data_IF_769262901639
#
_entry.id   IF_769262901639
#
_cell.length_a   1.000
_cell.length_b   1.000
_cell.length_c   1.000
_cell.angle_alpha   90.00
_cell.angle_beta   90.00
_cell.angle_gamma   90.00
#
_symmetry.space_group_name_H-M   'P 1'
#
loop_
_entity.id
_entity.type
_entity.pdbx_description
1 polymer ?
#
# COMPACT_ATOMS: atom_id res chain seq x y z
N UNK A 1 -5.58 -9.84 13.10
CA UNK A 1 -4.55 -9.95 13.58
C UNK A 1 -4.25 -8.03 13.90
N UNK A 2 -5.10 -8.01 15.64
CA UNK A 2 -5.33 -6.81 15.53
C UNK A 2 -3.98 -6.26 16.48
N UNK A 3 -2.18 -6.59 15.49
CA UNK A 3 -1.47 -6.32 15.48
C UNK A 3 -1.23 -5.23 14.81
N UNK A 4 -1.66 -4.88 13.64
CA UNK A 4 -1.56 -4.08 12.54
C UNK A 4 -2.26 -2.94 12.34
N UNK A 5 -3.14 -2.34 13.48
CA UNK A 5 -3.87 -1.39 13.83
C UNK A 5 -3.22 -0.87 15.16
N UNK A 6 -2.17 0.04 14.78
CA UNK A 6 -1.58 0.73 15.75
C UNK A 6 -2.49 2.42 15.84
N UNK A 7 -2.30 3.64 16.94
CA UNK A 7 -2.80 4.36 17.54
C UNK A 7 -2.45 5.73 16.22
N UNK A 8 -1.92 5.50 14.94
CA UNK A 8 -1.10 6.64 14.43
C UNK A 8 -1.05 6.19 13.00
N UNK A 9 -2.27 4.93 12.57
CA UNK A 9 -2.06 4.43 11.38
C UNK A 9 -3.49 4.52 10.81
N UNK A 10 -3.33 4.85 9.54
CA UNK A 10 -4.11 5.88 8.78
C UNK A 10 -4.19 4.36 7.52
N UNK A 11 -5.80 3.53 7.32
CA UNK A 11 -5.57 3.11 6.13
C UNK A 11 -7.03 3.76 5.19
N UNK A 12 -6.82 3.77 3.98
CA UNK A 12 -7.25 4.14 2.77
C UNK A 12 -7.72 2.64 2.28
N UNK A 13 -9.26 3.03 2.05
CA UNK A 13 -10.23 1.79 1.27
C UNK A 13 -9.38 1.63 -0.36
N UNK A 14 -8.38 1.21 -0.68
CA UNK A 14 -7.61 0.69 -2.09
C UNK A 14 -8.58 -0.29 -3.14
N UNK A 15 -9.16 -1.42 -2.17
CA UNK A 15 -9.76 -2.05 -2.23
C UNK A 15 -11.47 -2.00 -2.61
N UNK A 16 -11.71 -2.70 -3.64
CA UNK A 16 -13.13 -2.74 -4.25
C UNK A 16 -14.21 -3.43 -3.01
N UNK A 17 -13.66 -4.15 -2.17
CA UNK A 17 -13.81 -5.15 -1.15
C UNK A 17 -14.60 -4.61 0.13
N UNK A 18 -13.48 -3.18 0.63
CA UNK A 18 -13.92 -2.44 1.54
C UNK A 18 -14.67 -1.44 1.12
N UNK A 19 -14.83 -0.93 -0.07
CA UNK A 19 -15.69 0.12 -0.52
C UNK A 19 -16.81 -0.10 -0.73
N UNK A 20 -17.19 -1.05 -1.12
CA UNK A 20 -18.44 -2.20 -1.86
C UNK A 20 -19.18 -2.41 -0.56
N UNK A 21 -18.65 -3.35 -0.12
CA UNK A 21 -19.14 -4.63 1.14
C UNK A 21 -19.63 -4.11 2.41
N UNK A 22 -18.32 -3.02 2.73
CA UNK A 22 -18.26 -2.80 4.46
C UNK A 22 -18.84 -1.49 4.71
N UNK A 23 -19.49 -0.66 3.81
CA UNK A 23 -19.96 0.71 3.76
C UNK A 23 -20.92 0.67 2.93
N UNK A 24 -21.35 0.30 2.17
CA UNK A 24 -22.24 -0.15 0.64
C UNK A 24 -22.34 1.49 -0.14
N UNK A 25 -21.14 1.75 -0.53
CA UNK A 25 -20.77 2.80 -1.60
C UNK A 25 -20.78 4.50 -0.72
N UNK A 26 -20.94 3.97 0.37
CA UNK A 26 -20.59 5.42 1.25
C UNK A 26 -19.11 6.39 1.09
N UNK A 27 -18.10 4.63 1.23
CA UNK A 27 -16.48 5.04 1.18
C UNK A 27 -15.94 5.15 -0.41
N UNK A 28 -15.38 6.20 -0.68
CA UNK A 28 -14.80 6.09 -2.35
C UNK A 28 -13.65 5.48 -2.19
N UNK A 29 -13.26 4.67 -3.12
CA UNK A 29 -12.30 4.07 -3.42
C UNK A 29 -10.92 5.46 -3.65
N UNK A 30 -9.54 4.66 -2.79
CA UNK A 30 -8.61 5.38 -3.44
C UNK A 30 -7.78 4.59 -3.48
N UNK A 31 -7.23 4.77 -4.85
CA UNK A 31 -6.01 4.11 -5.00
C UNK A 31 -4.97 4.01 -4.87
N UNK A 32 -3.90 3.39 -4.59
CA UNK A 32 -2.38 3.99 -4.40
C UNK A 32 -1.56 4.91 -5.44
N UNK A 33 -2.38 4.56 -6.41
CA UNK A 33 -1.88 5.78 -7.50
C UNK A 33 -2.53 6.93 -7.33
N UNK A 34 -3.67 6.78 -6.93
CA UNK A 34 -4.06 8.59 -6.64
C UNK A 34 -3.58 9.26 -5.86
N UNK A 35 -3.23 8.27 -4.66
CA UNK A 35 -3.04 8.63 -3.40
C UNK A 35 -1.04 9.65 -3.43
N UNK A 36 -0.30 8.64 -4.58
CA UNK A 36 0.65 9.13 -4.86
C UNK A 36 0.45 10.22 -5.46
N UNK A 37 -0.36 10.70 -6.64
CA UNK A 37 -0.45 11.61 -7.40
C UNK A 37 -0.82 12.96 -6.34
N UNK A 38 -1.75 12.79 -5.45
CA UNK A 38 -2.00 13.93 -5.07
C UNK A 38 -1.43 14.15 -3.90
N UNK A 39 -0.40 12.94 -3.25
CA UNK A 39 0.24 13.31 -1.70
C UNK A 39 1.40 14.79 -2.04
N UNK A 40 0.93 15.68 -0.88
CA UNK A 40 1.76 16.90 -0.95
C UNK A 40 3.10 16.48 -0.29
N UNK A 41 4.20 16.63 -0.28
CA UNK A 41 5.51 16.30 0.52
C UNK A 41 5.27 17.69 1.31
N UNK A 42 5.65 17.46 2.58
CA UNK A 42 6.15 18.20 3.65
C UNK A 42 7.31 19.11 3.71
N UNK A 43 7.54 20.11 3.64
CA UNK A 43 8.31 21.17 3.57
C UNK A 43 9.83 20.61 4.22
N UNK A 44 9.59 19.78 5.07
CA UNK A 44 10.67 19.46 6.22
C UNK A 44 11.06 18.06 5.74
N UNK A 45 10.60 17.58 4.43
CA UNK A 45 11.05 16.45 4.47
C UNK A 45 11.85 16.16 3.25
N UNK A 46 13.23 15.86 3.43
CA UNK A 46 14.65 15.74 2.07
C UNK A 46 14.60 14.64 1.57
N UNK A 47 14.36 13.94 2.31
CA UNK A 47 14.41 13.05 0.86
C UNK A 47 12.97 11.81 0.95
N UNK A 48 12.95 11.14 0.07
CA UNK A 48 11.70 9.94 -0.21
C UNK A 48 12.98 8.83 0.07
N UNK A 49 12.15 8.10 1.25
CA UNK A 49 13.38 7.02 1.40
C UNK A 49 12.45 5.60 0.80
N UNK A 50 12.74 5.17 -0.51
CA UNK A 50 12.06 3.73 -1.35
C UNK A 50 12.83 2.70 -0.44
N UNK A 51 11.77 1.57 -0.28
CA UNK A 51 11.89 0.34 1.01
C UNK A 51 11.16 -0.61 -0.14
N UNK A 52 12.43 -1.54 -0.76
CA UNK A 52 11.91 -2.33 -1.53
C UNK A 52 12.35 -2.21 -2.77
N UNK A 53 11.41 -3.11 -3.98
CA UNK A 53 11.36 -2.66 -4.97
C UNK A 53 11.28 -1.28 -5.58
N UNK A 54 12.24 -1.14 -6.55
CA UNK A 54 11.87 0.57 -7.23
C UNK A 54 12.56 0.45 -8.79
N UNK A 55 11.98 0.55 -9.73
CA UNK A 55 12.55 0.32 -10.76
C UNK A 55 13.16 2.04 -11.48
N UNK A 56 14.17 1.77 -12.22
CA UNK A 56 14.40 3.39 -12.78
C UNK A 56 13.72 4.08 -13.24
N UNK A 57 12.38 3.37 -13.79
CA UNK A 57 11.29 4.64 -14.26
C UNK A 57 10.64 5.00 -13.30
N UNK A 58 10.36 4.44 -12.25
CA UNK A 58 9.72 4.77 -10.94
C UNK A 58 10.90 5.98 -9.97
N UNK A 59 11.45 5.99 -9.82
CA UNK A 59 12.56 6.82 -9.50
C UNK A 59 12.42 7.64 -10.62
N UNK A 60 12.82 7.86 -11.53
CA UNK A 60 12.25 9.03 -12.69
C UNK A 60 10.91 9.79 -12.10
N UNK A 61 10.36 9.04 -12.00
CA UNK A 61 8.71 9.60 -12.04
C UNK A 61 8.87 10.09 -10.91
N UNK A 62 9.37 9.39 -9.59
CA UNK A 62 9.40 10.49 -8.38
C UNK A 62 10.34 11.54 -7.96
N UNK A 63 11.72 11.70 -8.68
CA UNK A 63 12.04 13.08 -8.69
C UNK A 63 11.15 13.89 -9.74
N UNK A 64 10.55 13.76 -10.85
CA UNK A 64 10.20 14.72 -11.40
C UNK A 64 8.98 14.82 -10.69
N UNK A 65 7.84 14.16 -9.93
CA UNK A 65 7.07 14.88 -9.28
C UNK A 65 7.17 14.98 -8.26
N UNK A 66 8.39 15.30 -7.43
CA UNK A 66 8.21 15.84 -5.85
C UNK A 66 9.31 16.68 -5.69
N UNK A 67 10.32 16.90 -6.79
CA UNK A 67 11.39 17.52 -6.84
C UNK A 67 12.81 17.31 -5.10
N UNK A 68 12.21 16.38 -4.78
CA UNK A 68 12.90 15.92 -3.88
C UNK A 68 14.14 14.73 -4.10
N UNK A 69 15.22 14.17 -3.17
CA UNK A 69 16.20 13.06 -3.39
C UNK A 69 15.39 12.21 -3.00
N UNK A 70 15.89 10.79 -3.83
CA UNK A 70 15.23 9.83 -3.63
C UNK A 70 16.53 8.82 -3.23
N UNK A 71 16.47 8.25 -1.74
CA UNK A 71 17.04 6.72 -0.94
C UNK A 71 16.33 5.65 -1.58
N UNK A 72 17.43 5.12 -2.33
CA UNK A 72 16.54 3.56 -2.00
C UNK A 72 16.84 2.83 -1.53
N UNK A 73 16.90 1.27 -0.59
CA UNK A 73 17.07 0.23 -0.28
C UNK A 73 16.65 -0.62 -0.63
N UNK A 74 16.80 -1.72 -1.45
CA UNK A 74 16.36 -2.81 -1.89
C UNK A 74 16.55 -4.37 -0.37
N UNK A 75 15.13 -4.55 0.06
CA UNK A 75 14.98 -5.69 0.46
C UNK A 75 15.09 -6.77 0.58
N UNK A 76 15.42 -7.89 1.47
CA UNK A 76 15.27 -8.98 0.55
C UNK A 76 14.48 -9.81 0.57
N UNK A 77 14.34 -10.63 -0.23
CA UNK A 77 13.26 -11.65 0.02
C UNK A 77 12.91 -12.37 0.55
N UNK A 78 12.03 -12.74 1.43
CA UNK A 78 11.63 -13.54 2.84
C UNK A 78 10.19 -13.38 3.80
N UNK A 79 10.56 -13.93 4.59
CA UNK A 79 9.44 -13.10 6.07
C UNK A 79 10.02 -12.48 6.54
N UNK A 80 8.41 -11.81 6.97
CA UNK A 80 8.89 -10.62 7.94
C UNK A 80 10.37 -10.39 8.75
N UNK A 81 10.68 -11.48 9.36
CA UNK A 81 11.79 -11.23 10.31
C UNK A 81 12.98 -11.03 9.54
N UNK A 82 13.18 -11.79 8.64
CA UNK A 82 14.73 -11.91 7.74
C UNK A 82 14.37 -10.23 7.33
N UNK A 83 13.14 -9.80 6.95
CA UNK A 83 13.34 -8.39 6.37
C UNK A 83 13.40 -7.26 7.23
N UNK A 84 12.63 -7.66 8.61
CA UNK A 84 13.21 -6.57 9.90
C UNK A 84 14.58 -6.12 9.77
N UNK A 85 15.05 -7.84 9.87
CA UNK A 85 16.80 -7.71 10.27
C UNK A 85 17.67 -6.81 9.11
N UNK A 86 17.30 -6.14 7.94
CA UNK A 86 17.67 -5.56 7.16
C UNK A 86 17.34 -4.39 6.70
N UNK A 87 16.66 -4.00 7.24
CA UNK A 87 16.01 -2.64 7.85
C UNK A 87 17.20 -1.28 7.84
N UNK A 88 17.27 -0.80 7.03
CA UNK A 88 18.45 0.61 6.77
C UNK A 88 17.64 1.27 8.25
N UNK A 89 18.47 2.32 8.76
CA UNK A 89 18.45 3.04 9.37
C UNK A 89 17.73 4.52 8.93
N UNK A 90 16.18 4.92 9.38
CA UNK A 90 15.44 5.85 8.83
C UNK A 90 15.80 7.03 9.70
N UNK A 91 15.97 8.23 8.87
CA UNK A 91 16.21 9.62 9.76
C UNK A 91 14.64 10.39 9.48
N UNK A 92 14.60 11.12 10.36
CA UNK A 92 13.10 11.90 10.62
C UNK A 92 12.29 13.13 9.79
N UNK A 93 13.40 13.46 8.76
CA UNK A 93 13.19 14.46 7.79
C UNK A 93 13.51 13.24 6.11
N UNK A 94 12.80 11.91 6.32
CA UNK A 94 12.57 11.43 5.31
C UNK A 94 11.36 11.30 5.28
N UNK A 95 10.76 10.54 4.12
CA UNK A 95 9.07 9.85 3.86
C UNK A 95 9.66 8.92 3.49
N UNK A 96 9.48 7.91 4.14
CA UNK A 96 9.34 6.15 3.76
C UNK A 96 8.43 6.03 2.92
N UNK A 97 8.36 4.89 1.99
CA UNK A 97 7.61 4.42 0.81
C UNK A 97 8.09 2.84 0.77
N UNK A 98 6.98 2.05 1.26
CA UNK A 98 7.37 0.56 0.98
C UNK A 98 6.36 0.40 -0.16
N UNK A 99 7.52 -0.45 -0.75
CA UNK A 99 6.58 -1.05 -1.93
C UNK A 99 6.91 -2.96 -1.89
N UNK A 100 6.40 -3.42 -1.09
CA UNK A 100 6.40 -4.70 -0.45
C UNK A 100 5.23 -4.88 -0.90
N UNK A 101 4.46 -6.27 -0.73
CA UNK A 101 3.54 -6.74 -1.12
C UNK A 101 2.64 -6.97 0.68
N UNK A 102 1.35 -6.28 0.63
CA UNK A 102 -0.13 -6.98 1.60
C UNK A 102 0.35 -7.93 2.18
N UNK A 103 0.26 -8.52 3.55
CA UNK A 103 0.49 -7.87 4.55
C UNK A 103 1.76 -7.31 5.00
N UNK A 104 2.94 -7.66 4.39
CA UNK A 104 4.29 -7.45 4.51
C UNK A 104 4.64 -6.07 5.07
N UNK A 105 4.22 -5.01 3.93
CA UNK A 105 4.62 -3.85 4.30
C UNK A 105 4.13 -3.72 5.36
N UNK A 106 2.79 -3.67 6.35
CA UNK A 106 2.15 -2.58 6.97
C UNK A 106 2.71 -3.75 8.27
N UNK A 107 3.35 -5.16 8.19
CA UNK A 107 4.35 -4.79 9.35
C UNK A 107 5.98 -4.42 9.61
N UNK A 108 5.86 -3.91 8.36
CA UNK A 108 6.99 -3.10 8.43
C UNK A 108 7.27 -1.81 9.00
N UNK A 109 5.90 -1.44 8.42
CA UNK A 109 5.92 0.11 8.80
C UNK A 109 5.31 0.31 10.18
N UNK A 110 4.75 -0.58 10.40
CA UNK A 110 4.40 -0.61 12.31
C UNK A 110 6.09 -0.91 12.74
N UNK A 111 6.81 -1.83 12.90
CA UNK A 111 8.31 -2.12 13.08
C UNK A 111 9.03 -0.74 12.96
N UNK A 112 9.54 -0.12 11.70
CA UNK A 112 9.50 1.47 11.78
C UNK A 112 9.40 2.13 12.51
N UNK A 113 7.59 2.45 12.67
CA UNK A 113 7.02 3.56 13.63
C UNK A 113 7.08 2.98 15.25
N UNK A 114 7.51 1.53 15.82
CA UNK A 114 8.18 1.52 17.36
C UNK A 114 9.11 2.22 17.53
N UNK A 115 10.11 2.29 16.92
CA UNK A 115 11.49 3.14 17.11
C UNK A 115 11.19 4.63 17.18
N UNK A 116 9.79 5.13 16.55
CA UNK A 116 10.11 6.69 16.93
C UNK A 116 8.40 6.85 16.15
N UNK A 117 7.41 7.87 16.73
CA UNK A 117 5.97 7.88 16.31
C UNK A 117 5.74 8.86 15.28
N UNK A 118 7.47 10.03 15.45
CA UNK A 118 7.17 10.95 13.99
C UNK A 118 7.29 10.52 12.71
N UNK A 119 7.67 9.20 12.27
CA UNK A 119 8.12 8.54 11.19
C UNK A 119 6.99 8.84 9.98
N UNK A 120 7.30 9.09 8.61
CA UNK A 120 6.01 9.34 7.93
C UNK A 120 6.29 8.16 7.15
N UNK A 121 4.91 6.70 7.22
CA UNK A 121 5.45 5.84 6.51
C UNK A 121 4.22 5.84 5.45
N UNK A 122 4.71 5.25 3.83
CA UNK A 122 3.40 5.10 3.02
C UNK A 122 3.54 4.15 2.53
N UNK A 123 2.96 2.71 2.61
CA UNK A 123 2.63 1.72 2.10
C UNK A 123 1.44 1.69 0.92
N UNK A 124 2.31 1.62 -0.17
CA UNK A 124 1.96 2.07 -1.63
C UNK A 124 2.22 0.38 -2.51
N UNK A 125 3.06 -0.64 -1.76
CA UNK A 125 2.81 -1.97 -2.80
C UNK A 125 3.54 -1.77 -4.59
N UNK A 126 2.88 -2.05 -4.80
CA UNK A 126 3.10 -2.10 -6.36
C UNK A 126 2.84 -0.99 -7.62
N UNK A 127 1.72 0.23 -6.58
CA UNK A 127 1.28 1.58 -7.35
C UNK A 127 2.35 2.35 -7.89
N UNK A 128 3.87 2.49 -7.32
CA UNK A 128 4.94 3.13 -8.04
C UNK A 128 5.20 2.34 -9.70
N UNK A 129 5.30 0.97 -10.00
CA UNK A 129 5.29 0.68 -11.07
C UNK A 129 4.18 0.53 -11.63
N UNK A 130 3.26 0.62 -11.49
CA UNK A 130 1.76 1.30 -12.59
C UNK A 130 2.05 2.27 -12.80
N UNK A 131 2.12 3.32 -12.30
CA UNK A 131 2.45 5.48 -12.52
C UNK A 131 3.70 5.53 -13.64
N UNK A 132 4.35 4.40 -13.10
CA UNK A 132 6.02 4.70 -14.08
C UNK A 132 6.07 3.68 -15.09
N UNK A 133 4.42 3.46 -16.03
CA UNK A 133 4.18 2.69 -16.97
C UNK A 133 4.91 1.45 -17.27
N UNK A 134 5.95 1.15 -16.17
CA UNK A 134 6.69 -0.39 -15.92
C UNK A 134 5.56 -1.63 -15.87
N UNK A 135 4.54 -1.75 -15.27
CA UNK A 135 2.82 -2.16 -15.35
C UNK A 135 1.86 -1.49 -16.39
N UNK A 136 1.50 -2.28 -17.50
CA UNK A 136 0.36 -1.67 -18.13
C UNK A 136 -1.16 -1.78 -17.92
N UNK A 137 -1.12 -0.66 -17.63
CA UNK A 137 -1.92 0.79 -16.85
C UNK A 137 -3.52 -0.39 -17.21
N UNK A 138 -4.18 -0.17 -16.52
CA UNK A 138 -5.66 -0.77 -16.77
C UNK A 138 -6.68 0.22 -17.68
N UNK A 139 -7.03 -0.23 -18.67
CA UNK A 139 -7.99 0.52 -19.44
C UNK A 139 -9.18 1.18 -18.20
N UNK A 140 -9.21 2.64 -18.89
CA UNK A 140 -10.06 3.58 -17.33
C UNK A 140 -11.37 3.15 -17.35
N UNK A 141 -11.75 2.35 -18.57
CA UNK A 141 -13.42 2.03 -18.26
C UNK A 141 -13.40 0.14 -17.73
N UNK A 142 -12.37 -0.21 -17.63
CA UNK A 142 -12.23 -1.10 -16.36
C UNK A 142 -11.70 -1.77 -15.31
N UNK A 143 -11.51 -0.15 -15.14
CA UNK A 143 -10.48 0.40 -13.61
C UNK A 143 -11.70 0.35 -12.21
N UNK A 144 -12.86 0.61 -12.50
CA UNK A 144 -13.95 0.46 -11.86
C UNK A 144 -14.22 -0.99 -11.43
N UNK A 145 -14.40 -1.46 -12.05
CA UNK A 145 -14.84 -3.17 -11.87
C UNK A 145 -14.26 -3.89 -12.21
N UNK A 146 -13.18 -3.90 -12.71
CA UNK A 146 -12.73 -5.15 -13.91
C UNK A 146 -10.99 -5.14 -13.56
N UNK A 147 -10.60 -4.61 -13.11
CA UNK A 147 -9.40 -4.06 -12.62
C UNK A 147 -8.62 -5.53 -12.08
N UNK A 148 -8.88 -6.06 -11.43
CA UNK A 148 -8.64 -7.20 -10.94
C UNK A 148 -8.63 -8.64 -12.20
N UNK A 149 -10.03 -8.67 -12.72
CA UNK A 149 -9.65 -9.55 -13.90
C UNK A 149 -8.68 -9.28 -15.07
N UNK A 150 -8.40 -7.57 -15.36
CA UNK A 150 -7.66 -7.39 -16.23
C UNK A 150 -6.09 -7.84 -15.38
N UNK A 151 -5.66 -7.70 -14.42
CA UNK A 151 -4.57 -7.88 -14.11
C UNK A 151 -4.52 -9.59 -13.98
N UNK A 152 -5.67 -10.59 -13.72
CA UNK A 152 -4.88 -11.51 -14.06
C UNK A 152 -4.45 -12.12 -15.11
N UNK A 153 -4.57 -11.48 -16.88
CA UNK A 153 -4.00 -12.24 -18.04
C UNK A 153 -3.25 -11.80 -17.65
N UNK A 154 -2.31 -11.31 -16.54
CA UNK A 154 -0.84 -10.89 -17.00
C UNK A 154 0.06 -11.57 -15.28
N UNK A 155 -0.57 -11.98 -14.61
CA UNK A 155 -0.21 -12.53 -13.51
C UNK A 155 -1.16 -13.60 -12.76
N UNK A 156 -1.29 -14.81 -13.74
CA UNK A 156 -2.29 -15.59 -13.57
C UNK A 156 -2.21 -16.32 -12.41
N UNK A 157 -1.22 -17.11 -11.97
CA UNK A 157 -1.29 -17.74 -10.95
C UNK A 157 -0.96 -17.22 -9.48
N UNK A 158 -0.49 -16.61 -9.00
CA UNK A 158 -0.28 -15.60 -8.24
C UNK A 158 -1.97 -15.07 -7.90
N UNK A 159 -2.22 -14.33 -8.75
CA UNK A 159 -3.44 -13.79 -8.71
C UNK A 159 -4.74 -14.26 -8.59
N UNK A 160 -5.26 -15.17 -9.09
CA UNK A 160 -5.92 -16.59 -8.97
C UNK A 160 -6.20 -16.55 -7.53
N UNK A 161 -5.24 -17.19 -7.03
CA UNK A 161 -4.82 -17.90 -6.11
C UNK A 161 -4.99 -17.04 -4.53
N UNK A 162 -5.03 -15.45 -4.52
CA UNK A 162 -5.34 -14.11 -3.82
C UNK A 162 -7.02 -14.26 -4.03
N UNK A 163 -7.43 -13.60 -4.68
CA UNK A 163 -8.99 -14.01 -5.61
C UNK A 163 -9.48 -14.51 -4.71
N UNK A 164 -9.02 -16.19 -5.31
CA UNK A 164 -9.71 -17.84 -4.07
C UNK A 164 -9.70 -17.35 -2.78
N UNK A 165 -8.56 -16.88 -1.88
CA UNK A 165 -8.35 -16.55 -0.78
C UNK A 165 -9.01 -15.76 -0.37
N UNK A 166 -8.88 -14.44 -1.05
CA UNK A 166 -9.81 -13.16 -0.49
C UNK A 166 -11.16 -13.57 -0.22
N UNK A 167 -11.81 -14.17 -1.61
CA UNK A 167 -13.53 -14.77 -1.30
C UNK A 167 -13.64 -15.43 -0.58
N UNK A 168 -12.52 -16.84 0.29
CA UNK A 168 -12.87 -17.67 1.34
C UNK A 168 -13.08 -17.00 2.83
N UNK A 169 -11.87 -16.00 2.69
CA UNK A 169 -12.05 -15.05 3.49
C UNK A 169 -12.97 -13.93 3.93
N UNK A 170 -13.75 -13.59 3.06
CA UNK A 170 -14.93 -12.81 2.55
C UNK A 170 -15.92 -13.68 3.40
N UNK A 171 -16.26 -14.55 2.52
CA UNK A 171 -17.67 -15.85 3.14
C UNK A 171 -17.44 -16.10 4.47
N UNK A 172 -16.20 -16.69 4.70
CA UNK A 172 -15.90 -17.01 6.21
C UNK A 172 -16.30 -15.53 7.13
N UNK A 173 -15.57 -14.21 6.93
CA UNK A 173 -15.97 -13.08 7.68
C UNK A 173 -17.61 -13.01 7.65
N UNK A 174 -18.77 -13.16 6.71
CA UNK A 174 -20.04 -12.69 6.57
C UNK A 174 -20.32 -13.66 7.79
N UNK A 175 -20.33 -15.49 6.71
CA UNK A 175 -21.21 -15.99 7.86
C UNK A 175 -20.46 -16.08 9.50
N UNK A 176 -19.23 -15.94 9.92
CA UNK A 176 -19.02 -15.79 11.50
C UNK A 176 -19.22 -14.50 12.07
N UNK A 177 -19.87 -12.97 11.50
CA UNK A 177 -20.49 -11.92 11.31
C UNK A 177 -19.09 -11.51 12.08
N UNK A 178 -17.95 -11.64 11.89
CA UNK A 178 -16.60 -10.86 12.01
C UNK A 178 -16.45 -9.60 11.86
N UNK A 179 -16.78 -9.15 10.47
CA UNK A 179 -16.61 -7.76 10.15
C UNK A 179 -17.71 -7.11 10.36
N UNK A 180 -18.90 -7.77 10.97
CA UNK A 180 -19.79 -6.54 12.20
C UNK A 180 -19.03 -6.20 13.63
N UNK A 181 -18.14 -6.50 13.60
CA UNK A 181 -17.32 -6.18 15.09
C UNK A 181 -16.09 -5.31 14.56
N UNK A 182 -15.96 -4.90 13.74
CA UNK A 182 -15.59 -3.82 13.04
C UNK A 182 -15.42 -2.45 13.23
N UNK A 183 -15.36 -1.75 13.94
CA UNK A 183 -15.42 0.13 14.08
C UNK A 183 -14.30 0.66 13.36
N UNK A 184 -15.58 1.52 12.06
CA UNK A 184 -14.56 2.31 11.95
C UNK A 184 -14.58 3.91 11.99
N UNK A 185 -13.32 4.86 11.94
CA UNK A 185 -13.30 5.73 12.24
C UNK A 185 -13.03 6.33 10.81
N UNK A 186 -14.10 7.49 10.19
CA UNK A 186 -14.62 8.02 9.16
C UNK A 186 -14.17 9.06 9.33
N UNK A 187 -12.72 9.94 8.68
CA UNK A 187 -12.43 11.25 8.98
C UNK A 187 -13.18 11.61 7.82
N UNK A 188 -13.42 12.86 8.00
CA UNK A 188 -14.06 13.95 6.79
C UNK A 188 -13.26 14.81 7.13
N UNK A 189 -12.56 15.05 5.78
CA UNK A 189 -12.19 16.55 5.64
C UNK A 189 -13.13 17.83 5.32
#
# INVERSE_FOLDING_TARGET
DNKVFGKNMFHWPDGLFATRFYKRGEIKKISGRDLINNLKIPKDVEFIHVLGDLGTRAKDFLIKRYGVKIKHSNLPFGNVEVIIKSLPKVEKNELVMLTLPTPKQEYIALKISQNNDNYRIFCIGGALNMLSGQEKPVPKYLEKYFEGIWRLKYETKRRTFRLIFTFYHYFYGELTNKFKKITWKIYKD
#
